data_IF_033045897581
#
_entry.id   IF_033045897581
#
_cell.length_a   1.000
_cell.length_b   1.000
_cell.length_c   1.000
_cell.angle_alpha   90.00
_cell.angle_beta   90.00
_cell.angle_gamma   90.00
#
_symmetry.space_group_name_H-M   'P 1'
#
loop_
_entity.id
_entity.type
_entity.pdbx_description
1 polymer ?
#
# COMPACT_ATOMS: atom_id res chain seq x y z
N UNK A 1 -45.53 -44.84 1.72
CA UNK A 1 -44.42 -44.08 1.97
C UNK A 1 -44.29 -43.64 0.64
N UNK A 2 -44.59 -42.28 -0.11
CA UNK A 2 -44.29 -42.18 -1.25
C UNK A 2 -42.69 -41.90 -1.46
N UNK A 3 -42.39 -42.82 -2.64
CA UNK A 3 -41.26 -42.96 -3.37
C UNK A 3 -41.25 -41.78 -4.21
N UNK A 4 -40.76 -40.26 -3.26
CA UNK A 4 -40.44 -39.13 -3.78
C UNK A 4 -39.27 -39.60 -4.00
N UNK A 5 -38.05 -39.38 -5.35
CA UNK A 5 -36.62 -39.38 -6.05
C UNK A 5 -36.02 -38.41 -5.30
N UNK A 6 -34.81 -38.62 -4.34
CA UNK A 6 -33.99 -37.50 -3.97
C UNK A 6 -33.80 -36.03 -4.95
N UNK A 7 -33.56 -36.76 -6.10
CA UNK A 7 -33.09 -35.57 -7.27
C UNK A 7 -34.49 -34.94 -7.35
N UNK A 8 -35.66 -35.17 -7.13
CA UNK A 8 -36.62 -34.20 -7.48
C UNK A 8 -36.64 -32.46 -7.17
N UNK A 9 -35.70 -32.32 -6.25
CA UNK A 9 -35.73 -31.03 -5.59
C UNK A 9 -34.22 -30.48 -6.80
N UNK A 10 -33.70 -30.80 -7.12
CA UNK A 10 -33.30 -30.20 -8.87
C UNK A 10 -33.85 -29.58 -9.63
N UNK A 11 -35.17 -30.52 -9.97
CA UNK A 11 -36.32 -29.84 -10.64
C UNK A 11 -36.80 -28.61 -10.17
N UNK A 12 -36.91 -28.14 -8.76
CA UNK A 12 -37.52 -27.32 -8.34
C UNK A 12 -37.09 -25.54 -8.96
N UNK A 13 -37.25 -25.16 -10.06
CA UNK A 13 -36.94 -23.97 -10.37
C UNK A 13 -37.18 -22.85 -9.67
N UNK A 14 -37.99 -23.03 -8.30
CA UNK A 14 -38.20 -21.51 -7.36
C UNK A 14 -36.67 -22.02 -6.73
N UNK A 15 -35.76 -22.96 -6.21
CA UNK A 15 -34.69 -22.88 -5.63
C UNK A 15 -33.80 -21.88 -6.29
N UNK A 16 -33.45 -22.93 -7.82
CA UNK A 16 -32.47 -22.20 -8.68
C UNK A 16 -32.83 -21.03 -9.04
N UNK A 17 -33.76 -20.44 -9.11
CA UNK A 17 -33.93 -18.81 -9.45
C UNK A 17 -33.68 -17.83 -7.89
N UNK A 18 -34.09 -18.23 -7.22
CA UNK A 18 -33.50 -17.51 -5.97
C UNK A 18 -32.29 -18.11 -5.43
N UNK A 19 -31.53 -18.75 -5.36
CA UNK A 19 -29.79 -18.62 -4.87
C UNK A 19 -29.05 -17.96 -6.24
N UNK A 20 -29.54 -18.15 -7.42
CA UNK A 20 -29.13 -17.81 -8.26
C UNK A 20 -29.38 -16.48 -8.36
N UNK A 21 -30.31 -15.86 -7.67
CA UNK A 21 -30.50 -13.99 -7.88
C UNK A 21 -29.53 -13.84 -7.02
N UNK A 22 -29.51 -14.23 -5.43
CA UNK A 22 -28.85 -13.80 -4.25
C UNK A 22 -27.03 -14.32 -4.80
N UNK A 23 -26.76 -15.38 -5.46
CA UNK A 23 -25.37 -15.21 -5.68
C UNK A 23 -24.84 -14.52 -6.85
N UNK A 24 -25.62 -13.97 -7.92
CA UNK A 24 -25.50 -13.14 -9.16
C UNK A 24 -25.48 -11.84 -8.65
N UNK A 25 -26.05 -11.25 -7.38
CA UNK A 25 -26.69 -9.90 -7.05
C UNK A 25 -25.38 -9.69 -6.06
N UNK A 26 -24.43 -11.20 -5.32
CA UNK A 26 -23.18 -10.50 -4.66
C UNK A 26 -21.89 -10.37 -5.59
N UNK A 27 -22.21 -11.57 -6.18
CA UNK A 27 -20.94 -11.42 -7.53
C UNK A 27 -21.10 -10.18 -7.66
N UNK A 28 -22.21 -9.25 -8.28
CA UNK A 28 -22.37 -8.30 -9.02
C UNK A 28 -21.93 -7.15 -8.53
N UNK A 29 -22.34 -7.21 -7.49
CA UNK A 29 -21.51 -6.20 -5.91
C UNK A 29 -19.86 -6.30 -5.83
N UNK A 30 -19.57 -7.41 -5.38
CA UNK A 30 -18.05 -7.41 -5.90
C UNK A 30 -17.29 -7.51 -6.45
N UNK A 31 -17.98 -7.87 -7.97
CA UNK A 31 -17.59 -7.10 -9.01
C UNK A 31 -17.20 -5.58 -9.80
N UNK A 32 -18.08 -4.98 -9.02
CA UNK A 32 -18.69 -3.70 -9.19
C UNK A 32 -17.61 -3.12 -8.04
N UNK A 33 -18.00 -3.30 -6.73
CA UNK A 33 -17.09 -2.42 -5.77
C UNK A 33 -15.77 -2.69 -6.14
N UNK A 34 -15.14 -3.95 -6.07
CA UNK A 34 -13.85 -4.66 -5.84
C UNK A 34 -13.12 -4.21 -7.25
N UNK A 35 -13.71 -4.69 -8.24
CA UNK A 35 -13.13 -3.90 -9.98
C UNK A 35 -12.96 -2.70 -9.80
N UNK A 36 -13.99 -2.21 -9.46
CA UNK A 36 -14.57 -0.58 -9.86
C UNK A 36 -13.51 0.10 -9.50
N UNK A 37 -13.24 -0.43 -7.88
CA UNK A 37 -11.83 0.36 -6.96
C UNK A 37 -10.66 0.60 -7.20
N UNK A 38 -10.40 -0.91 -7.82
CA UNK A 38 -9.00 -1.45 -8.48
C UNK A 38 -8.52 -1.06 -9.50
N UNK A 39 -9.66 -0.54 -10.95
CA UNK A 39 -9.30 -0.54 -12.23
C UNK A 39 -8.07 0.53 -12.59
N UNK A 40 -8.51 1.85 -11.65
CA UNK A 40 -7.54 2.55 -12.26
C UNK A 40 -6.99 3.79 -11.30
N UNK A 41 -6.86 3.25 -9.87
CA UNK A 41 -6.29 3.50 -8.65
C UNK A 41 -5.06 5.28 -9.11
N UNK A 42 -4.68 4.74 -10.48
CA UNK A 42 -4.01 6.36 -10.48
C UNK A 42 -4.63 7.45 -11.45
N UNK A 43 -5.44 7.12 -11.75
CA UNK A 43 -6.64 8.41 -12.04
C UNK A 43 -7.74 8.70 -11.38
N UNK A 44 -7.56 8.50 -9.93
CA UNK A 44 -8.43 8.97 -9.15
C UNK A 44 -7.19 9.34 -8.15
N UNK A 45 -6.07 9.29 -8.16
CA UNK A 45 -5.16 9.75 -7.49
C UNK A 45 -5.14 11.34 -7.03
N UNK A 46 -5.88 12.09 -5.79
CA UNK A 46 -5.84 13.60 -5.97
C UNK A 46 -5.18 13.93 -5.01
N UNK A 47 -3.90 14.60 -5.18
CA UNK A 47 -3.16 15.42 -4.31
C UNK A 47 -2.18 14.79 -3.89
N UNK A 48 -1.62 13.68 -4.15
CA UNK A 48 -0.98 12.60 -3.20
C UNK A 48 0.50 13.56 -2.82
N UNK A 49 0.87 13.94 -1.22
CA UNK A 49 1.48 14.34 -1.02
C UNK A 49 3.39 13.98 -0.70
N UNK A 50 4.29 14.49 -1.62
CA UNK A 50 5.67 13.81 -1.92
C UNK A 50 6.27 15.02 -1.54
N UNK A 51 7.18 15.07 -0.61
CA UNK A 51 8.15 15.87 -0.21
C UNK A 51 9.24 16.17 -1.16
N UNK A 52 9.68 17.25 -1.05
CA UNK A 52 10.48 17.86 -2.48
C UNK A 52 11.79 18.44 -1.73
N UNK A 53 12.68 18.10 -1.71
CA UNK A 53 14.05 18.55 -0.65
C UNK A 53 14.87 18.80 -1.29
N UNK A 54 15.42 20.55 -1.54
CA UNK A 54 16.81 20.62 -1.92
C UNK A 54 17.50 20.86 -1.09
N UNK A 55 19.04 20.10 -0.71
CA UNK A 55 19.77 20.66 0.38
C UNK A 55 20.95 21.07 -0.79
N UNK A 56 20.92 21.18 -2.22
CA UNK A 56 22.09 22.04 -3.08
C UNK A 56 22.89 23.56 -2.76
N UNK A 57 23.68 23.87 -2.71
CA UNK A 57 24.42 24.80 -2.39
C UNK A 57 24.45 25.64 -3.21
N UNK A 58 24.50 25.17 -4.90
CA UNK A 58 24.96 25.48 -6.06
C UNK A 58 26.42 25.69 -5.94
N UNK A 59 27.09 26.08 -7.08
CA UNK A 59 28.19 27.00 -7.37
C UNK A 59 28.30 28.43 -8.30
N UNK A 60 29.36 28.38 -8.17
CA UNK A 60 29.62 29.88 -9.08
C UNK A 60 30.88 29.40 -10.57
N UNK A 61 30.11 28.86 -11.01
CA UNK A 61 30.88 28.76 -12.39
C UNK A 61 30.87 30.12 -13.37
N UNK A 62 32.40 30.03 -13.27
CA UNK A 62 32.40 31.33 -14.68
C UNK A 62 31.88 32.92 -14.24
N UNK A 63 31.45 32.99 -12.98
CA UNK A 63 31.18 34.44 -12.57
C UNK A 63 29.65 34.50 -12.48
N UNK A 64 29.09 33.28 -12.26
CA UNK A 64 27.41 33.62 -12.50
C UNK A 64 27.09 32.06 -11.59
N UNK A 65 26.58 32.89 -10.04
CA UNK A 65 25.79 31.50 -9.25
C UNK A 65 24.93 30.58 -9.65
N UNK A 66 24.99 29.58 -9.98
CA UNK A 66 24.21 28.38 -10.53
C UNK A 66 23.63 27.17 -9.60
N UNK A 67 22.79 27.54 -9.78
CA UNK A 67 22.20 26.16 -8.75
C UNK A 67 20.70 25.47 -9.66
N UNK A 68 21.45 24.30 -10.13
CA UNK A 68 20.58 23.18 -10.75
C UNK A 68 19.25 22.43 -9.75
N UNK A 69 19.99 22.68 -8.50
CA UNK A 69 18.82 22.24 -7.08
C UNK A 69 17.89 22.30 -7.59
N UNK A 70 18.09 23.83 -7.06
CA UNK A 70 17.07 24.93 -6.89
C UNK A 70 15.70 24.85 -8.36
N UNK A 71 16.41 24.94 -9.58
CA UNK A 71 16.37 24.71 -10.92
C UNK A 71 15.21 23.17 -11.30
N UNK A 72 15.62 22.03 -10.33
CA UNK A 72 14.70 21.25 -10.28
C UNK A 72 13.65 20.67 -9.80
N UNK A 73 13.76 21.53 -8.20
CA UNK A 73 12.77 21.63 -7.89
C UNK A 73 11.64 22.93 -8.49
N UNK A 74 11.83 23.80 -9.21
CA UNK A 74 11.22 24.18 -9.70
C UNK A 74 10.65 23.97 -10.80
N UNK A 75 11.13 23.16 -11.77
CA UNK A 75 11.01 22.85 -13.09
C UNK A 75 9.82 20.96 -12.76
N UNK A 76 10.06 20.56 -11.23
CA UNK A 76 9.35 19.41 -10.95
C UNK A 76 7.84 19.85 -10.50
N UNK A 77 8.08 21.43 -9.97
CA UNK A 77 7.08 22.59 -8.70
C UNK A 77 6.00 22.53 -10.50
N UNK A 78 6.26 22.96 -11.41
CA UNK A 78 5.96 24.06 -12.37
C UNK A 78 4.87 22.38 -12.98
N UNK A 79 5.86 21.49 -13.92
CA UNK A 79 5.24 20.24 -14.65
C UNK A 79 3.87 20.05 -13.73
N UNK A 80 3.59 20.07 -12.34
CA UNK A 80 2.76 19.59 -11.61
C UNK A 80 1.57 20.43 -11.37
N UNK A 81 1.82 21.41 -11.67
CA UNK A 81 0.83 22.91 -12.07
C UNK A 81 -0.92 22.34 -12.59
N UNK A 82 -0.67 21.81 -13.39
CA UNK A 82 -1.68 20.91 -14.52
C UNK A 82 -2.45 19.28 -14.11
N UNK A 83 -1.58 18.90 -13.25
CA UNK A 83 -1.62 17.32 -12.88
C UNK A 83 -2.08 17.29 -10.88
N UNK A 84 -3.80 17.29 -11.33
CA UNK A 84 -4.06 17.39 -9.88
C UNK A 84 -4.10 16.50 -8.89
N UNK A 85 -3.12 15.36 -9.21
CA UNK A 85 -2.77 14.20 -8.70
C UNK A 85 -1.89 13.69 -7.90
N UNK A 86 -0.63 14.69 -7.44
CA UNK A 86 0.64 15.01 -6.95
C UNK A 86 0.66 15.75 -6.17
N UNK A 87 1.12 15.95 -5.09
CA UNK A 87 0.80 17.39 -4.37
C UNK A 87 2.50 17.90 -3.87
N UNK A 88 3.22 17.95 -4.32
CA UNK A 88 4.91 18.26 -4.58
C UNK A 88 5.10 19.48 -3.26
N UNK A 89 5.52 19.06 -2.31
CA UNK A 89 5.35 19.89 -1.56
C UNK A 89 7.06 20.37 -0.87
N UNK A 90 7.77 21.36 -0.93
CA UNK A 90 8.60 22.52 -1.12
C UNK A 90 8.86 22.36 0.60
N UNK A 91 9.98 21.56 0.57
CA UNK A 91 10.24 21.96 2.45
C UNK A 91 11.48 21.30 2.92
N UNK A 92 12.26 21.90 4.16
CA UNK A 92 13.54 20.76 5.03
C UNK A 92 13.75 19.90 4.98
N UNK A 93 14.94 19.83 4.71
CA UNK A 93 15.24 18.22 5.45
C UNK A 93 14.43 17.39 6.55
N UNK A 94 14.58 18.82 7.81
CA UNK A 94 13.91 18.18 9.07
C UNK A 94 12.66 18.22 9.07
N UNK A 95 11.62 19.30 8.34
CA UNK A 95 10.80 19.14 8.15
C UNK A 95 10.22 17.91 7.49
N UNK A 96 11.14 17.35 6.30
CA UNK A 96 10.65 16.24 5.68
C UNK A 96 10.95 14.86 6.32
N UNK A 97 11.62 14.89 7.02
CA UNK A 97 12.01 13.85 8.44
C UNK A 97 10.80 13.81 9.07
N UNK A 98 10.49 14.84 10.17
CA UNK A 98 9.48 14.87 10.45
C UNK A 98 8.18 14.50 9.91
N UNK A 99 7.79 14.94 8.81
CA UNK A 99 6.41 14.86 8.21
C UNK A 99 6.68 13.33 7.28
N UNK A 100 7.62 12.40 7.24
CA UNK A 100 7.83 11.10 6.97
C UNK A 100 7.23 9.82 7.84
N UNK A 101 7.90 10.76 9.24
CA UNK A 101 7.38 9.88 10.16
C UNK A 101 6.44 10.08 10.82
N UNK A 102 5.15 11.00 10.47
CA UNK A 102 4.00 11.08 10.85
C UNK A 102 3.04 10.49 10.03
N UNK A 103 3.60 10.12 8.89
CA UNK A 103 3.13 9.23 7.69
C UNK A 103 2.08 10.46 6.90
N UNK A 104 2.97 11.46 6.76
CA UNK A 104 1.89 12.89 6.21
C UNK A 104 2.37 12.87 4.81
N UNK A 105 3.57 12.27 4.33
CA UNK A 105 4.49 12.12 3.05
C UNK A 105 4.26 10.40 2.86
N UNK A 106 4.13 10.39 1.59
CA UNK A 106 4.18 8.87 1.19
C UNK A 106 5.45 8.51 0.50
N UNK A 107 6.27 9.69 0.22
CA UNK A 107 7.62 9.33 -0.49
C UNK A 107 7.95 10.85 -0.69
N UNK A 108 8.85 11.17 -0.68
CA UNK A 108 10.70 12.25 -1.07
C UNK A 108 11.02 12.27 -2.41
N UNK A 109 11.74 13.42 -2.68
CA UNK A 109 12.96 13.79 -3.59
C UNK A 109 14.09 14.53 -2.90
N UNK A 110 14.74 14.10 -2.63
CA UNK A 110 16.18 14.56 -2.16
C UNK A 110 17.46 14.93 -3.30
N UNK A 111 17.70 16.20 -3.27
CA UNK A 111 18.64 16.66 -4.45
C UNK A 111 19.76 16.69 -3.56
N UNK A 112 20.82 16.43 -3.40
CA UNK A 112 21.93 16.22 -2.62
C UNK A 112 22.90 17.82 -1.93
N UNK A 113 23.03 18.04 -1.76
CA UNK A 113 24.06 19.12 -1.43
C UNK A 113 25.64 19.56 -2.36
N UNK A 114 25.82 18.64 -3.03
CA UNK A 114 27.00 18.40 -4.36
C UNK A 114 26.47 18.29 -4.94
N UNK A 115 24.98 18.34 -5.33
CA UNK A 115 24.63 17.79 -7.04
C UNK A 115 24.77 19.22 -7.85
N UNK A 116 24.96 20.66 -7.58
CA UNK A 116 25.31 21.08 -9.15
C UNK A 116 27.02 20.88 -8.58
N UNK A 117 27.77 21.04 -7.83
CA UNK A 117 29.39 20.96 -8.03
C UNK A 117 29.53 19.30 -8.63
N UNK A 118 29.01 18.26 -8.63
CA UNK A 118 29.28 17.27 -8.92
C UNK A 118 28.67 17.36 -10.54
N UNK A 119 27.93 18.03 -10.69
CA UNK A 119 27.86 18.09 -12.55
C UNK A 119 28.40 18.90 -12.94
N UNK A 120 29.13 19.96 -12.44
CA UNK A 120 29.97 21.03 -13.12
C UNK A 120 31.60 20.47 -13.28
N UNK A 121 31.37 19.38 -12.28
CA UNK A 121 33.12 18.51 -12.43
C UNK A 121 33.04 17.50 -13.67
N UNK A 122 31.56 17.00 -13.91
CA UNK A 122 31.64 16.39 -14.96
C UNK A 122 31.81 16.19 -16.22
N UNK A 123 30.87 17.83 -16.29
CA UNK A 123 31.15 18.53 -17.59
C UNK A 123 32.37 19.46 -17.96
N UNK A 124 33.48 19.03 -17.00
CA UNK A 124 34.68 19.52 -17.29
C UNK A 124 35.07 21.56 -16.57
N UNK A 125 33.85 21.91 -15.99
CA UNK A 125 33.87 23.28 -15.74
C UNK A 125 34.17 23.79 -14.29
N UNK A 126 34.51 22.90 -13.73
CA UNK A 126 35.66 23.03 -12.12
C UNK A 126 36.67 21.71 -12.14
N UNK A 127 37.58 22.53 -11.78
CA UNK A 127 39.28 22.23 -11.68
C UNK A 127 39.45 21.09 -10.36
N UNK A 128 38.36 21.03 -9.40
CA UNK A 128 38.63 20.77 -8.43
C UNK A 128 37.84 19.57 -7.58
N UNK A 129 37.29 18.77 -8.50
CA UNK A 129 36.39 17.28 -7.75
C UNK A 129 36.71 15.89 -8.95
N UNK A 130 36.63 14.96 -8.04
CA UNK A 130 36.51 13.36 -9.28
C UNK A 130 34.94 14.05 -9.28
N UNK A 131 34.93 13.52 -11.15
CA UNK A 131 34.01 13.22 -11.66
C UNK A 131 33.19 12.07 -11.37
N UNK A 132 32.55 12.25 -10.32
CA UNK A 132 31.86 11.40 -9.42
C UNK A 132 30.01 11.94 -10.02
N UNK A 133 29.32 10.83 -10.65
CA UNK A 133 27.81 10.99 -10.95
C UNK A 133 27.57 11.17 -9.47
N UNK A 134 26.06 12.52 -9.40
CA UNK A 134 25.82 12.84 -8.31
C UNK A 134 24.17 12.00 -8.58
N UNK A 135 24.15 11.59 -7.14
CA UNK A 135 22.60 10.80 -7.28
C UNK A 135 21.09 11.50 -6.38
N UNK A 136 20.71 11.44 -6.84
CA UNK A 136 18.63 11.95 -6.26
C UNK A 136 18.41 10.71 -5.71
N UNK A 137 18.01 10.84 -4.31
CA UNK A 137 17.56 10.16 -3.25
C UNK A 137 16.16 10.38 -3.71
N UNK A 138 15.25 8.66 -4.08
CA UNK A 138 14.31 8.65 -3.82
C UNK A 138 13.57 8.35 -2.27
N UNK A 139 13.23 8.59 -1.35
CA UNK A 139 12.53 8.01 -0.06
C UNK A 139 11.12 7.70 -0.41
N UNK A 140 11.02 6.28 -0.07
CA UNK A 140 9.45 5.52 0.60
C UNK A 140 9.40 5.48 2.18
N UNK A 141 7.62 5.45 2.13
CA UNK A 141 7.22 5.49 3.50
C UNK A 141 5.97 4.34 3.21
N UNK A 142 6.84 3.82 3.38
CA UNK A 142 5.72 1.97 3.89
C UNK A 142 4.38 1.98 4.90
N UNK A 143 5.18 2.89 5.90
CA UNK A 143 4.54 3.05 7.08
C UNK A 143 3.17 4.12 7.19
N UNK A 144 2.96 4.72 6.02
CA UNK A 144 1.78 5.56 5.32
C UNK A 144 0.94 5.02 4.63
N UNK A 145 1.82 3.79 4.12
CA UNK A 145 0.70 3.28 3.17
C UNK A 145 1.44 2.52 2.02
N UNK A 146 1.35 1.58 1.80
CA UNK A 146 2.06 0.91 0.67
C UNK A 146 1.73 0.78 -0.64
N UNK A 147 0.28 1.35 -0.73
CA UNK A 147 -0.54 1.87 -2.08
C UNK A 147 0.27 3.04 -2.29
N UNK A 148 0.24 3.83 -1.74
CA UNK A 148 0.47 5.50 -1.85
C UNK A 148 2.05 5.86 -1.73
N UNK A 149 2.96 4.60 -0.96
CA UNK A 149 4.04 4.65 -1.47
C UNK A 149 4.76 4.34 -2.10
N UNK A 150 4.59 3.25 -3.11
CA UNK A 150 4.69 2.88 -4.35
C UNK A 150 4.26 3.79 -5.59
N UNK A 151 2.86 4.52 -5.26
CA UNK A 151 2.84 5.31 -6.37
C UNK A 151 3.92 6.68 -6.29
N UNK A 152 4.43 6.92 -5.14
CA UNK A 152 4.85 8.45 -4.58
C UNK A 152 6.66 7.85 -5.07
N UNK A 153 6.95 6.89 -4.98
CA UNK A 153 8.20 6.37 -5.58
C UNK A 153 8.34 6.31 -7.14
N UNK A 154 7.10 6.45 -7.68
CA UNK A 154 6.94 6.24 -8.94
C UNK A 154 6.99 7.71 -9.72
N UNK A 155 6.19 8.48 -9.18
CA UNK A 155 6.34 9.72 -9.47
C UNK A 155 7.49 10.82 -9.00
N UNK A 156 7.99 10.10 -7.93
CA UNK A 156 9.28 10.75 -7.64
C UNK A 156 10.22 9.85 -8.58
N UNK A 157 10.88 8.93 -8.88
CA UNK A 157 11.70 8.71 -9.61
C UNK A 157 11.36 8.74 -11.36
N UNK A 158 10.30 8.83 -11.76
CA UNK A 158 10.22 9.87 -13.17
C UNK A 158 10.26 11.05 -13.20
N UNK A 159 9.90 12.46 -11.95
CA UNK A 159 10.31 13.12 -11.79
C UNK A 159 12.29 13.24 -12.06
N UNK A 160 12.71 12.68 -10.79
CA UNK A 160 13.79 12.60 -10.89
C UNK A 160 14.61 12.40 -12.34
N UNK A 161 14.11 11.44 -12.92
CA UNK A 161 14.82 10.87 -14.68
C UNK A 161 14.16 12.05 -15.30
N UNK A 162 13.26 12.85 -15.14
CA UNK A 162 12.82 13.94 -16.32
C UNK A 162 13.69 15.47 -16.02
N UNK A 163 14.22 15.45 -14.68
CA UNK A 163 14.65 16.34 -14.30
C UNK A 163 16.01 16.31 -15.12
N UNK A 164 16.72 14.80 -14.24
CA UNK A 164 18.11 14.62 -15.06
C UNK A 164 18.52 14.80 -16.14
N UNK A 165 17.50 14.26 -17.47
CA UNK A 165 17.44 14.24 -18.69
C UNK A 165 17.59 15.55 -19.23
N UNK A 166 16.89 16.79 -18.54
CA UNK A 166 16.56 18.07 -18.66
C UNK A 166 17.69 18.70 -18.17
N UNK A 167 18.70 18.65 -17.46
CA UNK A 167 20.05 19.39 -17.19
C UNK A 167 20.69 18.70 -18.32
N UNK A 168 21.11 17.53 -18.35
CA UNK A 168 21.82 16.53 -19.45
C UNK A 168 21.82 17.21 -20.71
N UNK A 169 20.37 17.86 -21.02
CA UNK A 169 19.94 18.58 -22.34
C UNK A 169 20.85 20.27 -22.29
N UNK A 170 20.58 20.41 -21.20
CA UNK A 170 20.93 21.99 -21.17
C UNK A 170 22.73 21.68 -20.93
N UNK A 171 23.40 20.60 -20.69
CA UNK A 171 24.87 20.60 -20.36
C UNK A 171 25.21 20.19 -22.14
N UNK A 172 24.24 19.49 -22.65
CA UNK A 172 25.10 18.77 -23.84
C UNK A 172 25.06 19.96 -24.89
N UNK A 173 24.00 20.87 -24.59
CA UNK A 173 23.98 21.98 -25.83
C UNK A 173 24.86 23.06 -25.08
N UNK A 174 25.50 23.53 -24.05
CA UNK A 174 26.28 24.05 -23.88
C UNK A 174 27.79 23.63 -24.21
N UNK A 175 27.79 22.46 -24.08
CA UNK A 175 28.80 21.34 -24.19
C UNK A 175 29.26 21.54 -25.55
N UNK A 176 28.34 21.73 -26.59
CA UNK A 176 28.21 22.38 -27.95
C UNK A 176 28.63 23.18 -28.42
N UNK A 177 28.12 24.45 -28.18
CA UNK A 177 28.17 26.15 -28.16
C UNK A 177 29.61 26.04 -27.93
N UNK A 178 30.44 25.73 -26.71
CA UNK A 178 31.87 25.72 -26.16
C UNK A 178 33.04 24.80 -26.86
N UNK A 179 32.10 24.33 -28.25
CA UNK A 179 33.27 23.17 -29.01
C UNK A 179 34.31 22.60 -28.52
N UNK A 180 33.84 22.51 -26.91
CA UNK A 180 34.75 21.30 -26.14
C UNK A 180 34.67 19.79 -27.00
N UNK A 181 36.03 19.31 -27.65
CA UNK A 181 35.99 17.59 -27.91
C UNK A 181 35.90 16.77 -26.64
N UNK A 182 34.51 16.64 -26.16
CA UNK A 182 34.69 15.94 -25.09
C UNK A 182 34.32 14.64 -25.77
N UNK A 183 35.40 13.43 -24.93
CA UNK A 183 34.98 11.86 -25.32
C UNK A 183 33.59 11.32 -25.31
N UNK A 184 33.42 10.35 -26.35
CA UNK A 184 31.93 10.22 -26.42
C UNK A 184 31.21 9.32 -24.91
N UNK A 185 32.17 8.98 -24.12
CA UNK A 185 31.49 8.61 -22.79
C UNK A 185 30.96 9.38 -21.97
N UNK A 186 31.58 10.42 -21.98
CA UNK A 186 31.73 12.03 -21.14
C UNK A 186 30.24 12.49 -21.69
N UNK A 187 30.05 12.50 -23.11
CA UNK A 187 28.86 13.01 -23.91
C UNK A 187 27.15 12.12 -23.53
N UNK A 188 27.71 10.92 -23.11
CA UNK A 188 26.57 9.95 -22.63
C UNK A 188 25.79 9.83 -21.26
N UNK A 189 27.39 10.30 -19.94
CA UNK A 189 27.14 10.23 -18.81
C UNK A 189 26.47 12.12 -18.30
N UNK A 190 26.51 12.95 -19.52
CA UNK A 190 26.09 14.14 -19.51
C UNK A 190 24.68 13.88 -19.87
N UNK A 191 24.27 13.37 -20.44
CA UNK A 191 22.92 12.89 -20.98
C UNK A 191 22.26 12.69 -20.15
N UNK A 192 22.35 12.12 -19.04
CA UNK A 192 21.44 11.39 -18.04
C UNK A 192 22.99 11.93 -16.61
N UNK A 193 22.72 13.13 -16.48
CA UNK A 193 23.86 13.09 -15.57
C UNK A 193 23.59 12.71 -13.98
N UNK A 194 22.44 12.46 -13.70
CA UNK A 194 22.02 12.05 -12.13
C UNK A 194 21.26 10.42 -12.24
N UNK A 195 22.41 9.57 -11.07
CA UNK A 195 21.69 8.39 -10.77
C UNK A 195 20.30 8.66 -9.93
N UNK A 196 19.52 7.86 -10.02
CA UNK A 196 18.54 7.63 -9.02
C UNK A 196 18.35 6.50 -8.04
N UNK A 197 18.83 6.86 -6.66
CA UNK A 197 18.91 5.93 -5.99
C UNK A 197 17.13 6.00 -5.16
N UNK A 198 16.77 4.96 -4.63
CA UNK A 198 15.28 4.45 -3.88
C UNK A 198 16.09 3.93 -2.60
N UNK A 199 15.76 4.74 -1.64
CA UNK A 199 15.63 4.28 0.11
C UNK A 199 14.41 4.45 0.60
N UNK A 200 14.35 3.69 2.06
CA UNK A 200 13.34 3.50 2.53
C UNK A 200 13.40 4.79 3.65
N UNK A 201 12.56 6.05 3.72
CA UNK A 201 12.52 6.83 4.38
C UNK A 201 12.14 6.78 5.77
N UNK A 202 11.61 5.69 6.37
CA UNK A 202 10.96 5.13 7.30
C UNK A 202 11.57 3.44 7.37
N UNK A 203 12.15 2.89 7.86
CA UNK A 203 12.68 1.20 7.27
C UNK A 203 11.85 0.89 8.66
N UNK A 204 10.69 -0.15 8.12
CA UNK A 204 9.67 -0.42 8.84
C UNK A 204 10.85 -2.16 9.73
N UNK A 205 10.05 -2.09 10.94
CA UNK A 205 10.60 -3.81 11.56
C UNK A 205 10.34 -5.04 10.55
N UNK A 206 11.52 -5.86 10.56
CA UNK A 206 11.14 -6.70 9.44
C UNK A 206 9.36 -7.77 9.82
N UNK A 207 9.14 -7.68 10.88
CA UNK A 207 7.69 -8.50 11.90
C UNK A 207 6.46 -7.46 11.61
N UNK A 208 6.61 -6.14 11.19
CA UNK A 208 5.61 -5.44 10.76
C UNK A 208 4.73 -5.78 9.43
N UNK A 209 5.22 -6.73 8.49
CA UNK A 209 4.42 -7.03 7.32
C UNK A 209 4.41 -5.82 6.45
N UNK A 210 5.15 -5.01 6.15
CA UNK A 210 5.27 -3.72 5.37
C UNK A 210 4.39 -3.05 5.83
N UNK A 211 3.65 -2.80 7.06
CA UNK A 211 3.02 -2.04 8.21
C UNK A 211 1.04 -2.54 8.07
N UNK A 212 1.09 -3.66 7.44
CA UNK A 212 -0.19 -4.75 6.81
C UNK A 212 -0.45 -5.80 7.65
N UNK A 213 0.35 -5.73 8.99
CA UNK A 213 0.25 -6.70 9.91
C UNK A 213 -1.13 -6.73 10.58
N UNK A 214 -1.65 -5.32 11.04
CA UNK A 214 -3.30 -5.39 11.60
C UNK A 214 -3.98 -5.61 10.52
N UNK A 215 -3.63 -5.08 9.61
CA UNK A 215 -4.93 -5.76 8.51
C UNK A 215 -5.55 -7.25 8.36
N UNK A 216 -3.57 -7.98 8.05
CA UNK A 216 -4.08 -9.36 7.72
C UNK A 216 -4.84 -9.71 9.80
N UNK A 217 -4.39 -9.80 10.62
CA UNK A 217 -5.49 -10.05 11.53
C UNK A 217 -6.34 -9.90 11.83
N UNK A 218 -6.94 -8.41 11.78
CA UNK A 218 -8.65 -8.06 11.09
C UNK A 218 -9.00 -8.60 10.32
N UNK A 219 -8.56 -9.45 8.95
CA UNK A 219 -9.27 -10.43 8.12
C UNK A 219 -9.35 -11.95 8.77
N UNK A 220 -8.28 -11.94 9.71
CA UNK A 220 -8.48 -13.60 10.09
C UNK A 220 -9.51 -13.41 11.06
N UNK A 221 -9.48 -12.29 12.07
CA UNK A 221 -10.95 -12.65 12.94
C UNK A 221 -12.25 -12.65 12.33
N UNK A 222 -12.37 -11.08 11.30
CA UNK A 222 -13.54 -11.53 10.39
C UNK A 222 -13.69 -13.08 9.62
N UNK A 223 -12.99 -13.44 9.29
CA UNK A 223 -13.35 -14.95 8.28
C UNK A 223 -13.22 -16.16 9.41
N UNK A 224 -12.42 -16.27 10.66
CA UNK A 224 -12.76 -17.27 11.61
C UNK A 224 -13.61 -16.55 12.05
N UNK A 225 -14.40 -15.54 12.74
CA UNK A 225 -15.83 -14.90 13.65
C UNK A 225 -16.59 -15.22 12.59
N UNK A 226 -16.80 -15.22 11.29
CA UNK A 226 -17.74 -15.34 10.10
C UNK A 226 -18.46 -16.98 10.45
N UNK A 227 -17.17 -17.69 10.33
CA UNK A 227 -17.23 -18.48 10.12
C UNK A 227 -17.94 -20.24 11.35
N UNK A 228 -17.01 -19.40 12.69
CA UNK A 228 -17.56 -19.53 14.32
C UNK A 228 -19.15 -18.86 14.11
N UNK A 229 -19.56 -18.17 13.59
CA UNK A 229 -21.07 -17.37 13.67
C UNK A 229 -22.21 -18.65 13.30
N UNK A 230 -21.49 -18.78 11.59
CA UNK A 230 -22.17 -19.51 10.79
C UNK A 230 -22.51 -21.28 11.49
N UNK A 231 -21.69 -21.57 12.00
CA UNK A 231 -21.76 -23.01 12.65
C UNK A 231 -22.24 -22.60 14.32
N UNK A 232 -22.28 -21.82 14.98
CA UNK A 232 -23.03 -21.90 16.32
C UNK A 232 -24.62 -21.64 15.43
N UNK A 233 -24.83 -20.74 14.51
CA UNK A 233 -26.10 -20.62 14.38
C UNK A 233 -26.59 -22.12 13.61
N UNK A 234 -26.26 -22.84 12.88
CA UNK A 234 -26.96 -24.12 12.43
C UNK A 234 -26.83 -24.80 13.80
N UNK A 235 -26.10 -25.27 14.46
CA UNK A 235 -26.06 -25.32 15.87
C UNK A 235 -27.61 -25.71 17.14
N UNK A 236 -27.85 -23.82 16.81
CA UNK A 236 -28.77 -23.56 17.93
C UNK A 236 -30.08 -23.98 16.57
N UNK A 237 -30.37 -23.06 15.55
CA UNK A 237 -31.06 -24.18 14.76
C UNK A 237 -31.53 -25.96 15.03
N UNK A 238 -30.31 -26.35 14.64
CA UNK A 238 -30.49 -27.84 15.29
C UNK A 238 -31.10 -27.99 16.38
N UNK A 239 -30.84 -27.78 18.12
CA UNK A 239 -31.11 -27.96 18.97
C UNK A 239 -32.58 -27.08 18.91
N UNK A 240 -33.28 -26.13 18.29
CA UNK A 240 -34.20 -26.07 18.46
C UNK A 240 -35.00 -26.80 18.03
N UNK A 241 -34.72 -27.77 16.99
CA UNK A 241 -35.55 -28.32 15.95
C UNK A 241 -36.03 -28.12 14.60
N UNK A 242 -35.65 -26.67 14.23
CA UNK A 242 -35.78 -26.26 12.92
C UNK A 242 -35.36 -27.50 11.95
N UNK A 243 -33.97 -27.88 11.97
CA UNK A 243 -33.00 -28.09 11.40
C UNK A 243 -32.79 -29.62 11.72
N UNK A 244 -32.58 -30.49 10.84
CA UNK A 244 -32.04 -32.26 11.21
C UNK A 244 -30.87 -32.44 11.57
N UNK A 245 -29.52 -32.75 12.07
CA UNK A 245 -28.62 -33.05 12.36
C UNK A 245 -28.57 -34.61 11.67
N UNK A 246 -27.98 -35.26 10.55
CA UNK A 246 -27.72 -35.94 10.00
C UNK A 246 -26.26 -35.99 10.11
N UNK A 247 -25.98 -36.74 10.99
CA UNK A 247 -23.94 -37.27 10.76
C UNK A 247 -23.93 -38.58 10.02
N UNK A 248 -23.23 -38.74 8.68
CA UNK A 248 -23.57 -39.95 8.26
C UNK A 248 -24.51 -40.96 8.55
N UNK A 249 -24.96 -42.20 8.99
CA UNK A 249 -25.66 -43.08 9.39
C UNK A 249 -26.60 -42.55 10.57
N UNK A 250 -25.73 -41.85 10.63
CA UNK A 250 -27.00 -41.27 12.49
C UNK A 250 -27.88 -40.06 12.18
N UNK A 251 -28.94 -39.76 12.27
CA UNK A 251 -30.09 -38.88 12.37
C UNK A 251 -30.45 -38.62 13.78
N UNK A 252 -30.37 -37.54 14.04
CA UNK A 252 -30.86 -37.02 15.25
C UNK A 252 -32.23 -35.86 15.24
N UNK A 253 -33.24 -36.25 15.83
CA UNK A 253 -34.57 -35.68 16.01
C UNK A 253 -34.68 -34.58 17.08
N UNK A 254 -34.76 -33.12 17.27
CA UNK A 254 -34.64 -32.81 18.42
C UNK A 254 -36.56 -32.07 18.35
N UNK A 255 -37.43 -32.21 19.05
CA UNK A 255 -38.68 -31.94 18.64
C UNK A 255 -39.00 -29.81 19.02
N UNK A 256 -39.69 -29.82 17.53
CA UNK A 256 -39.57 -28.31 17.82
C UNK A 256 -39.87 -27.69 18.94
N UNK A 257 -38.81 -26.39 19.16
CA UNK A 257 -39.39 -25.47 20.68
C UNK A 257 -39.78 -24.32 19.53
N UNK A 258 -40.53 -23.62 19.54
CA UNK A 258 -41.55 -22.66 19.09
C UNK A 258 -40.76 -21.14 19.92
N UNK A 259 -39.39 -21.12 19.22
CA UNK A 259 -39.06 -19.46 20.00
C UNK A 259 -39.51 -18.44 18.37
N UNK A 260 -39.50 -16.98 18.79
CA UNK A 260 -39.44 -16.15 18.05
C UNK A 260 -37.99 -16.12 17.59
N UNK A 261 -38.12 -15.36 16.20
CA UNK A 261 -36.78 -14.77 15.68
C UNK A 261 -36.15 -13.87 16.78
N UNK A 262 -36.46 -12.84 17.58
CA UNK A 262 -35.97 -12.37 18.60
C UNK A 262 -35.03 -13.27 19.35
N UNK A 263 -36.58 -13.99 19.93
CA UNK A 263 -35.54 -15.41 20.89
C UNK A 263 -34.24 -16.01 20.45
N UNK A 264 -34.26 -16.75 19.23
CA UNK A 264 -33.64 -17.25 18.47
C UNK A 264 -32.06 -16.48 18.04
N UNK A 265 -32.38 -15.12 17.99
CA UNK A 265 -31.36 -14.57 17.77
C UNK A 265 -30.46 -14.62 19.44
N UNK A 266 -31.49 -13.48 20.13
CA UNK A 266 -30.73 -13.91 21.78
C UNK A 266 -29.96 -15.29 22.24
N UNK A 267 -30.75 -16.32 22.01
CA UNK A 267 -30.29 -17.43 22.08
C UNK A 267 -28.59 -17.76 21.21
N UNK A 268 -28.83 -17.39 20.10
CA UNK A 268 -27.37 -17.84 19.26
C UNK A 268 -26.46 -16.48 19.79
N UNK A 269 -26.52 -15.29 20.30
CA UNK A 269 -25.64 -14.03 20.75
C UNK A 269 -25.41 -14.67 22.14
N UNK A 270 -26.19 -15.08 22.98
CA UNK A 270 -25.57 -15.66 24.48
C UNK A 270 -24.88 -16.66 23.96
N UNK A 271 -24.93 -17.69 23.19
CA UNK A 271 -23.86 -18.73 23.04
C UNK A 271 -22.77 -18.73 22.58
N UNK A 272 -22.63 -17.39 21.58
CA UNK A 272 -21.52 -16.61 20.94
C UNK A 272 -20.59 -16.10 22.13
N UNK A 273 -21.29 -15.43 23.01
CA UNK A 273 -20.90 -14.53 23.98
C UNK A 273 -20.19 -15.15 24.65
N UNK A 274 -20.58 -16.88 25.36
CA UNK A 274 -20.18 -17.56 26.08
C UNK A 274 -18.98 -18.17 25.55
N UNK A 275 -19.07 -18.65 24.59
CA UNK A 275 -18.31 -19.27 23.78
C UNK A 275 -16.75 -18.99 23.86
N UNK A 276 -17.04 -17.10 23.42
CA UNK A 276 -16.02 -16.02 23.52
C UNK A 276 -15.33 -16.36 24.67
N UNK A 277 -15.99 -16.32 26.22
CA UNK A 277 -15.45 -16.05 26.90
C UNK A 277 -14.44 -17.20 27.72
N UNK A 278 -15.09 -18.68 27.36
CA UNK A 278 -14.12 -19.61 27.76
C UNK A 278 -13.04 -19.88 27.04
N UNK A 279 -13.14 -19.58 25.52
CA UNK A 279 -12.37 -19.36 24.67
C UNK A 279 -11.02 -18.30 25.09
N UNK A 280 -11.16 -17.37 25.61
CA UNK A 280 -10.44 -16.40 26.13
C UNK A 280 -10.30 -16.72 27.57
N UNK A 281 -10.79 -17.46 28.10
CA UNK A 281 -10.01 -17.70 28.99
C UNK A 281 -8.70 -19.09 29.02
N UNK A 282 -8.86 -19.73 28.19
CA UNK A 282 -8.33 -21.13 27.56
C UNK A 282 -7.11 -20.46 27.04
N UNK A 283 -7.92 -19.27 26.34
CA UNK A 283 -6.00 -18.94 25.91
C UNK A 283 -4.61 -18.15 26.65
N UNK A 284 -5.68 -17.45 27.83
CA UNK A 284 -5.45 -16.81 28.35
C UNK A 284 -4.15 -17.69 29.59
N UNK A 285 -4.75 -19.40 29.93
CA UNK A 285 -4.16 -20.00 30.67
C UNK A 285 -3.10 -20.57 29.67
N UNK A 286 -3.13 -20.74 28.07
CA UNK A 286 -1.94 -21.58 27.32
C UNK A 286 -1.34 -20.25 28.18
N UNK A 287 -1.54 -18.78 27.67
CA UNK A 287 -0.15 -17.83 27.19
C UNK A 287 0.81 -17.96 28.43
N UNK A 288 0.24 -17.65 30.03
CA UNK A 288 0.60 -18.12 30.98
C UNK A 288 1.42 -19.23 31.14
N UNK A 289 0.75 -20.28 30.76
CA UNK A 289 1.77 -21.25 30.48
C UNK A 289 2.66 -21.78 29.40
N UNK A 290 2.75 -21.08 28.49
CA UNK A 290 4.30 -20.26 27.78
C UNK A 290 4.78 -19.39 28.01
N UNK A 291 4.78 -18.34 28.86
CA UNK A 291 5.88 -17.70 29.27
C UNK A 291 6.61 -18.05 30.97
N UNK A 292 5.94 -18.84 31.29
CA UNK A 292 6.16 -19.75 32.65
C UNK A 292 7.07 -20.59 31.99
N UNK A 293 7.31 -21.54 30.53
CA UNK A 293 8.59 -22.16 30.11
C UNK A 293 9.49 -21.94 29.29
N UNK A 294 9.49 -19.90 29.67
CA UNK A 294 10.71 -19.72 28.66
C UNK A 294 11.47 -18.99 29.73
N UNK A 295 11.36 -19.28 30.95
CA UNK A 295 12.04 -18.72 32.08
C UNK A 295 12.77 -19.77 32.97
N UNK A 296 12.84 -21.02 32.46
CA UNK A 296 12.85 -21.89 32.91
C UNK A 296 14.41 -22.48 32.17
#
# INVERSE_FOLDING_TARGET
MSNVHPFRVLRAKRLWIVNGMVVGFVALLFAVFYVGANIDPAGHLHKLPVGLVSADKGVNAGGKQTDLGAQIVQSIKKSSQGEDKIDWRVMDEKEMKEELSKGKLFGALVVPSDFTSSVAALAGTEASGDAVRPTLTVLTNQSAGSVGSSMARQAATTAAQSASAQVGKQLTTQAKATQAELPAATLLLLADPAEVQIEDGHPLDSHSGLGLSAFYYSLVLVVCGMLAANVISGQVDHALGYTHNDMGPLRIHNPLLRATRVQTLAISSTVLARDHVVRGQSCRHVGAAAEGAGRA
#
